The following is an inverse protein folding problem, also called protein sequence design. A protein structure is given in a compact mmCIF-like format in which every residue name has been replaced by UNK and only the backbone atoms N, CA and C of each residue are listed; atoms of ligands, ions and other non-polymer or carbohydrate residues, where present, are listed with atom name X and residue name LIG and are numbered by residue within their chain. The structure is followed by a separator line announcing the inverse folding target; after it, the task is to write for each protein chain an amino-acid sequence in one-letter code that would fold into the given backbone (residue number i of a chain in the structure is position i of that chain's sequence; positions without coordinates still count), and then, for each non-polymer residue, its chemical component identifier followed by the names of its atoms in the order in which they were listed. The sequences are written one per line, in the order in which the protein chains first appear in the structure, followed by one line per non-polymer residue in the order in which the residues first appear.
data_IF_282661561862
#
_entry.id   IF_282661561862
#
_cell.length_a   1.000
_cell.length_b   1.000
_cell.length_c   1.000
_cell.angle_alpha   90.00
_cell.angle_beta   90.00
_cell.angle_gamma   90.00
#
_symmetry.space_group_name_H-M   'P 1'
#
loop_
_entity.id
_entity.type
_entity.pdbx_description
1 polymer ?
#
# COMPACT_ATOMS: atom_id res chain seq x y z
N UNK A 1 21.36 6.24 22.91
CA UNK A 1 22.18 7.36 22.51
C UNK A 1 23.44 6.96 21.51
N UNK A 2 23.35 5.79 21.04
CA UNK A 2 24.37 5.32 20.12
C UNK A 2 24.17 5.28 18.55
N UNK A 3 22.84 5.59 18.13
CA UNK A 3 22.50 5.96 16.64
C UNK A 3 22.80 7.25 16.25
N UNK A 4 22.93 7.91 16.64
CA UNK A 4 23.60 9.14 16.10
C UNK A 4 25.52 9.30 15.78
N UNK A 5 26.30 8.57 16.54
CA UNK A 5 27.55 8.33 16.44
C UNK A 5 27.78 7.40 15.18
N UNK A 6 27.06 6.57 15.13
CA UNK A 6 26.74 5.36 13.78
C UNK A 6 26.59 5.88 12.85
N UNK A 7 25.64 6.72 12.75
CA UNK A 7 24.90 7.78 11.47
C UNK A 7 26.22 8.49 10.71
N UNK A 8 26.68 9.61 12.13
CA UNK A 8 28.09 10.23 11.40
C UNK A 8 28.99 9.69 11.12
N UNK A 9 29.47 8.83 11.65
CA UNK A 9 30.39 7.85 11.17
C UNK A 9 30.35 6.99 9.47
N UNK A 10 28.86 6.52 9.35
CA UNK A 10 28.54 6.24 8.03
C UNK A 10 28.84 7.03 6.99
N UNK A 11 27.97 8.67 7.12
CA UNK A 11 28.21 9.86 6.92
C UNK A 11 29.93 10.28 6.12
N UNK A 12 30.53 9.99 7.06
CA UNK A 12 32.12 10.15 6.82
C UNK A 12 32.89 9.45 5.59
N UNK A 13 32.26 8.00 6.13
CA UNK A 13 32.36 6.69 5.55
C UNK A 13 32.28 6.89 3.89
N UNK A 14 30.75 7.45 4.15
CA UNK A 14 30.10 7.71 2.44
C UNK A 14 30.88 8.73 1.65
N UNK A 15 30.94 9.91 2.57
CA UNK A 15 31.73 11.09 1.63
C UNK A 15 32.93 11.15 1.24
N UNK A 16 34.28 10.01 2.19
CA UNK A 16 35.57 9.95 1.51
C UNK A 16 35.27 9.18 0.44
N UNK A 17 34.17 8.29 0.69
CA UNK A 17 33.84 7.25 -1.01
C UNK A 17 33.49 8.23 -1.95
N UNK A 18 31.93 8.75 -1.66
CA UNK A 18 31.93 9.77 -3.11
C UNK A 18 32.99 11.03 -3.42
N UNK A 19 33.80 11.51 -2.60
CA UNK A 19 34.96 12.36 -3.26
C UNK A 19 35.75 11.46 -4.13
N UNK A 20 36.44 10.41 -3.45
CA UNK A 20 37.14 9.64 -4.18
C UNK A 20 36.57 9.20 -5.88
N UNK A 21 35.12 8.60 -5.78
CA UNK A 21 34.67 8.56 -6.87
C UNK A 21 34.95 9.70 -7.78
N UNK A 22 34.09 11.21 -7.37
CA UNK A 22 33.71 12.33 -7.95
C UNK A 22 35.29 12.69 -8.67
N UNK A 23 36.81 12.60 -7.84
CA UNK A 23 37.95 12.88 -8.42
C UNK A 23 38.24 12.20 -9.57
N UNK A 24 38.27 11.05 -9.68
CA UNK A 24 38.13 9.60 -10.27
C UNK A 24 37.60 10.24 -11.64
N UNK A 25 35.93 10.62 -11.51
CA UNK A 25 35.07 10.81 -12.95
C UNK A 25 35.26 11.89 -13.22
N UNK A 26 35.79 13.17 -12.57
CA UNK A 26 36.19 14.54 -13.22
C UNK A 26 37.52 13.82 -14.16
N UNK A 27 38.12 13.23 -14.33
CA UNK A 27 39.36 13.42 -15.14
C UNK A 27 39.38 12.52 -17.08
N UNK A 28 38.04 11.87 -17.20
CA UNK A 28 37.45 11.33 -18.15
C UNK A 28 35.72 11.71 -18.55
N UNK A 29 35.76 12.61 -19.57
CA UNK A 29 34.35 12.29 -19.87
C UNK A 29 33.44 11.21 -19.92
N UNK A 30 34.00 10.02 -20.37
CA UNK A 30 32.73 8.66 -20.27
C UNK A 30 32.74 8.51 -18.63
N UNK A 31 33.97 8.94 -17.97
CA UNK A 31 33.67 8.67 -16.40
C UNK A 31 32.46 9.73 -15.89
N UNK A 32 32.22 10.96 -16.60
CA UNK A 32 31.22 11.86 -15.63
C UNK A 32 29.85 11.44 -16.57
N UNK A 33 29.89 10.90 -17.42
CA UNK A 33 28.63 10.48 -17.97
C UNK A 33 28.00 9.46 -17.07
N UNK A 34 29.32 8.40 -17.04
CA UNK A 34 28.51 7.26 -16.09
C UNK A 34 28.06 7.71 -14.16
N UNK A 35 28.77 8.58 -13.99
CA UNK A 35 28.42 9.02 -12.69
C UNK A 35 27.12 9.97 -12.69
N UNK A 36 26.71 10.75 -13.71
CA UNK A 36 25.47 11.03 -13.75
C UNK A 36 24.52 10.28 -13.84
N UNK A 37 24.87 8.95 -14.59
CA UNK A 37 23.67 7.85 -14.85
C UNK A 37 23.43 7.22 -13.73
N UNK A 38 24.56 6.76 -12.69
CA UNK A 38 24.36 6.29 -11.83
C UNK A 38 23.85 7.21 -10.95
N UNK A 39 23.95 8.75 -10.33
CA UNK A 39 22.97 9.44 -9.68
C UNK A 39 21.57 9.76 -9.67
N UNK A 40 21.19 9.37 -11.18
CA UNK A 40 19.53 9.27 -11.95
C UNK A 40 19.15 8.09 -11.18
N UNK A 41 19.75 6.96 -11.40
CA UNK A 41 18.97 5.55 -11.14
C UNK A 41 18.87 5.62 -9.73
N UNK A 42 20.01 5.93 -8.85
CA UNK A 42 19.53 5.84 -7.10
C UNK A 42 18.18 6.89 -7.10
N UNK A 43 18.50 8.35 -7.51
CA UNK A 43 17.21 9.19 -6.78
C UNK A 43 15.67 8.90 -7.45
N UNK A 44 15.79 8.15 -8.79
CA UNK A 44 14.44 7.39 -9.43
C UNK A 44 14.41 6.41 -8.61
N UNK A 45 15.64 5.44 -8.62
CA UNK A 45 15.52 4.44 -8.01
C UNK A 45 14.86 3.93 -6.64
N UNK A 46 14.92 4.87 -5.91
CA UNK A 46 14.69 5.16 -4.24
C UNK A 46 13.29 6.00 -4.51
N UNK A 47 12.63 6.38 -5.44
CA UNK A 47 11.70 7.26 -5.39
C UNK A 47 10.73 5.57 -6.13
N UNK A 48 11.13 4.81 -6.66
CA UNK A 48 9.99 3.60 -7.28
C UNK A 48 10.10 2.63 -5.43
N UNK A 49 11.41 2.59 -5.13
CA UNK A 49 11.31 1.86 -4.30
C UNK A 49 10.38 2.36 -2.98
N UNK A 50 10.32 3.51 -2.84
CA UNK A 50 9.50 3.97 -1.79
C UNK A 50 7.55 4.24 -2.15
N UNK A 51 7.49 4.01 -3.62
CA UNK A 51 6.26 3.96 -4.12
C UNK A 51 6.03 2.35 -4.18
N UNK A 52 6.78 1.32 -3.74
CA UNK A 52 6.51 0.31 -4.39
C UNK A 52 6.51 -0.33 -2.77
N UNK A 53 6.92 0.28 -1.53
CA UNK A 53 7.11 0.04 -0.56
C UNK A 53 5.50 0.26 0.06
N UNK A 54 5.15 1.91 -0.18
CA UNK A 54 4.01 2.08 -0.12
C UNK A 54 2.70 1.33 -0.92
N UNK A 55 2.43 0.96 -1.84
CA UNK A 55 1.46 0.61 -2.76
C UNK A 55 1.40 -1.05 -2.21
N UNK A 56 2.75 -1.38 -1.44
CA UNK A 56 2.70 -3.33 -0.46
C UNK A 56 1.91 -2.77 0.69
N UNK A 57 2.77 -1.64 1.22
CA UNK A 57 1.77 -1.42 2.80
C UNK A 57 -0.22 -1.22 2.33
N UNK A 58 -0.08 -0.52 1.11
CA UNK A 58 -1.43 -0.14 0.71
C UNK A 58 -2.37 -1.31 0.48
N UNK A 59 -1.65 -2.85 -0.44
CA UNK A 59 -2.37 -3.52 -0.62
C UNK A 59 -2.48 -4.39 0.67
N UNK A 60 -1.61 -4.63 1.64
CA UNK A 60 -2.03 -5.54 2.98
C UNK A 60 -3.23 -4.56 3.70
N UNK A 61 -3.55 -3.47 3.62
CA UNK A 61 -4.56 -2.86 4.24
C UNK A 61 -6.00 -2.86 2.97
N UNK A 62 -5.50 -3.42 2.02
CA UNK A 62 -6.44 -3.19 0.89
C UNK A 62 -7.36 -5.02 0.71
N UNK A 63 -6.50 -5.67 1.48
CA UNK A 63 -7.55 -6.58 1.59
C UNK A 63 -8.23 -6.82 2.43
N UNK A 64 -8.36 -5.85 3.65
CA UNK A 64 -9.19 -5.49 4.29
C UNK A 64 -10.47 -5.42 3.01
N UNK A 65 -10.25 -4.00 2.29
CA UNK A 65 -11.40 -4.26 1.35
C UNK A 65 -12.23 -4.81 0.51
N UNK A 66 -11.24 -6.21 0.28
CA UNK A 66 -11.48 -7.42 -0.56
C UNK A 66 -12.87 -8.04 0.74
N UNK A 67 -12.68 -7.88 2.19
CA UNK A 67 -13.79 -7.83 2.76
C UNK A 67 -14.99 -7.57 2.71
N UNK A 68 -14.64 -6.10 2.20
CA UNK A 68 -16.16 -5.41 1.91
C UNK A 68 -17.04 -5.44 0.76
N UNK A 69 -16.62 -6.40 -0.48
CA UNK A 69 -17.49 -7.65 -1.44
C UNK A 69 -17.94 -8.57 -0.54
N UNK A 70 -17.09 -9.06 -0.35
CA UNK A 70 -17.53 -10.47 1.02
C UNK A 70 -18.50 -10.00 1.89
N UNK A 71 -18.50 -8.89 2.94
CA UNK A 71 -19.47 -7.89 3.48
C UNK A 71 -20.98 -8.14 2.73
N UNK A 72 -21.16 -7.28 1.63
CA UNK A 72 -22.14 -7.50 1.03
C UNK A 72 -22.93 -8.51 0.53
N UNK A 73 -22.15 -9.90 0.15
CA UNK A 73 -22.88 -10.85 -0.23
C UNK A 73 -23.52 -11.57 1.32
N UNK A 74 -22.62 -11.45 1.89
CA UNK A 74 -23.02 -12.21 3.30
C UNK A 74 -24.06 -11.39 3.86
N UNK A 75 -24.31 -10.12 3.87
CA UNK A 75 -25.61 -9.15 4.34
C UNK A 75 -26.40 -9.21 3.28
N UNK A 76 -26.35 -9.69 2.08
CA UNK A 76 -27.29 -10.24 1.11
C UNK A 76 -27.85 -11.20 1.51
N UNK A 77 -27.12 -12.57 2.06
CA UNK A 77 -27.65 -13.57 2.30
C UNK A 77 -28.51 -13.76 3.54
N UNK A 78 -28.09 -13.34 4.60
CA UNK A 78 -28.39 -13.05 5.88
C UNK A 78 -29.42 -12.23 6.25
N UNK A 79 -30.05 -10.51 5.06
CA UNK A 79 -31.38 -10.33 4.83
C UNK A 79 -32.08 -11.59 3.94
N UNK A 80 -31.83 -12.19 3.06
CA UNK A 80 -32.52 -13.28 2.48
C UNK A 80 -33.24 -14.44 4.06
N UNK A 81 -32.08 -14.79 4.09
CA UNK A 81 -32.58 -15.18 5.71
C UNK A 81 -33.81 -14.84 6.57
N UNK A 82 -33.06 -13.63 6.82
CA UNK A 82 -34.36 -13.01 7.60
C UNK A 82 -35.19 -13.16 7.07
N UNK A 83 -35.92 -12.78 5.67
CA UNK A 83 -36.68 -12.43 4.59
C UNK A 83 -37.64 -14.05 5.00
N UNK A 84 -37.34 -15.23 4.70
CA UNK A 84 -38.17 -16.34 4.46
C UNK A 84 -38.15 -16.95 5.83
N UNK A 85 -37.58 -16.40 6.61
CA UNK A 85 -37.85 -16.89 8.25
C UNK A 85 -39.40 -15.64 8.50
N UNK A 86 -39.14 -14.59 7.95
CA UNK A 86 -40.38 -13.77 8.61
C UNK A 86 -41.75 -14.24 8.08
N UNK A 87 -41.06 -14.71 6.31
CA UNK A 87 -42.32 -15.44 5.78
C UNK A 87 -42.81 -16.62 6.33
N UNK A 88 -42.09 -17.66 7.07
CA UNK A 88 -42.84 -18.53 7.60
C UNK A 88 -43.27 -18.30 8.51
N UNK A 89 -43.22 -16.98 9.69
CA UNK A 89 -44.04 -16.94 10.86
C UNK A 89 -44.82 -16.28 10.72
N UNK A 90 -45.37 -15.85 9.44
CA UNK A 90 -46.31 -15.06 9.20
C UNK A 90 -47.35 -16.12 8.30
N UNK A 91 -46.68 -17.04 7.31
CA UNK A 91 -47.63 -18.08 6.98
C UNK A 91 -47.90 -18.87 7.93
N UNK A 92 -47.41 -19.27 9.13
CA UNK A 92 -47.50 -19.55 10.51
C UNK A 92 -48.80 -19.59 11.31
N UNK A 93 -49.02 -18.20 10.70
CA UNK A 93 -50.01 -17.53 11.89
C UNK A 93 -51.45 -17.27 10.85
N UNK A 94 -51.27 -17.04 9.97
CA UNK A 94 -52.27 -17.18 9.16
C UNK A 94 -52.68 -18.07 7.63
N UNK A 95 -52.46 -19.30 8.31
CA UNK A 95 -52.40 -20.58 7.35
C UNK A 95 -52.63 -20.80 5.93
N UNK A 96 -51.50 -20.49 5.75
CA UNK A 96 -51.25 -20.54 4.30
C UNK A 96 -50.68 -21.71 3.81
N UNK A 97 -50.90 -21.77 2.61
CA UNK A 97 -51.16 -22.93 1.59
C UNK A 97 -49.38 -23.38 1.17
N UNK A 98 -48.66 -22.25 1.60
CA UNK A 98 -46.93 -22.46 0.83
C UNK A 98 -46.23 -22.35 2.43
N UNK A 99 -46.92 -22.45 3.51
CA UNK A 99 -46.02 -22.37 5.16
C UNK A 99 -45.09 -23.31 4.64
N UNK A 100 -45.23 -24.92 4.47
CA UNK A 100 -44.32 -25.75 4.29
C UNK A 100 -43.01 -24.94 3.67
N UNK A 101 -43.08 -24.74 2.43
CA UNK A 101 -42.09 -24.55 1.47
C UNK A 101 -41.10 -23.16 2.35
N UNK A 102 -41.84 -21.99 3.08
CA UNK A 102 -41.16 -20.98 3.42
C UNK A 102 -40.45 -21.30 5.12
N UNK A 103 -41.28 -21.98 5.28
CA UNK A 103 -40.27 -22.64 6.99
C UNK A 103 -39.27 -23.81 6.33
N UNK A 104 -39.06 -24.17 5.20
CA UNK A 104 -38.12 -25.24 4.57
C UNK A 104 -36.77 -24.74 4.26
N UNK A 105 -37.53 -23.53 3.20
CA UNK A 105 -36.34 -22.51 3.35
C UNK A 105 -35.71 -21.77 3.86
N UNK A 106 -36.16 -21.34 5.24
CA UNK A 106 -35.53 -20.72 6.21
C UNK A 106 -34.32 -21.25 7.03
N UNK A 107 -34.97 -22.55 7.29
CA UNK A 107 -34.51 -23.60 7.88
C UNK A 107 -32.60 -24.02 6.94
N UNK A 108 -33.08 -24.13 5.83
CA UNK A 108 -31.87 -24.31 4.98
C UNK A 108 -30.78 -22.93 4.91
N UNK A 109 -31.50 -21.78 4.80
CA UNK A 109 -30.65 -21.04 4.43
C UNK A 109 -30.15 -20.25 5.78
N UNK A 110 -30.71 -20.42 7.42
CA UNK A 110 -29.95 -20.62 8.10
C UNK A 110 -29.08 -21.37 8.96
N UNK A 111 -29.10 -22.60 8.46
CA UNK A 111 -27.84 -23.58 8.58
C UNK A 111 -27.29 -22.96 7.42
N UNK A 112 -27.46 -22.87 6.00
CA UNK A 112 -25.79 -21.98 5.76
C UNK A 112 -25.12 -21.04 6.32
N UNK A 113 -26.20 -19.88 6.60
CA UNK A 113 -25.49 -18.73 7.30
C UNK A 113 -24.37 -18.87 8.39
N UNK A 114 -24.97 -19.87 9.62
CA UNK A 114 -24.26 -20.54 10.73
C UNK A 114 -23.02 -21.04 10.02
N UNK A 115 -23.55 -22.11 8.89
CA UNK A 115 -22.60 -23.62 9.09
C UNK A 115 -20.96 -23.21 9.55
N UNK A 116 -20.09 -22.44 9.53
CA UNK A 116 -18.97 -21.55 10.07
C UNK A 116 -18.46 -21.19 11.43
N UNK A 117 -19.78 -21.19 12.50
CA UNK A 117 -20.09 -20.57 13.65
C UNK A 117 -19.99 -21.78 14.40
N UNK A 118 -18.51 -21.54 15.68
CA UNK A 118 -18.82 -22.58 16.55
C UNK A 118 -19.90 -22.02 17.70
N UNK A 119 -20.79 -23.41 17.41
CA UNK A 119 -21.87 -23.64 18.67
C UNK A 119 -23.46 -22.87 18.69
N UNK A 120 -24.15 -23.83 19.45
CA UNK A 120 -25.46 -22.83 19.34
C UNK A 120 -26.49 -22.98 18.24
N UNK A 121 -26.34 -23.24 17.50
CA UNK A 121 -26.74 -23.09 16.51
C UNK A 121 -28.18 -24.46 15.84
N UNK A 122 -27.68 -25.62 16.72
CA UNK A 122 -28.36 -26.88 16.23
C UNK A 122 -29.26 -27.24 16.85
N UNK A 123 -29.49 -26.71 18.14
CA UNK A 123 -30.75 -26.42 19.31
C UNK A 123 -31.92 -25.51 18.56
N UNK A 124 -31.95 -24.34 17.96
CA UNK A 124 -32.51 -23.26 17.17
C UNK A 124 -33.36 -24.45 16.01
N UNK A 125 -32.42 -25.14 15.48
CA UNK A 125 -32.66 -25.86 13.91
C UNK A 125 -33.86 -27.10 14.30
N UNK A 126 -33.31 -27.65 15.75
CA UNK A 126 -33.88 -28.93 16.35
C UNK A 126 -34.99 -28.96 16.83
N UNK A 127 -35.23 -27.55 17.53
CA UNK A 127 -36.36 -27.27 18.19
C UNK A 127 -37.59 -26.30 16.53
N UNK A 128 -37.08 -25.88 15.65
CA UNK A 128 -37.70 -25.46 14.71
C UNK A 128 -37.91 -23.54 15.40
N UNK A 129 -37.04 -22.91 15.81
CA UNK A 129 -37.55 -21.75 16.93
C UNK A 129 -37.41 -20.33 15.96
N UNK A 130 -38.20 -20.30 14.87
CA UNK A 130 -37.90 -19.33 14.18
C UNK A 130 -37.91 -17.97 14.62
N UNK A 131 -38.36 -18.02 16.03
CA UNK A 131 -38.83 -16.64 16.41
C UNK A 131 -36.83 -16.33 17.10
N UNK A 132 -36.09 -17.49 17.35
CA UNK A 132 -34.96 -16.80 17.63
C UNK A 132 -33.72 -16.89 16.60
N UNK A 133 -34.06 -18.02 15.78
CA UNK A 133 -33.23 -17.67 14.39
C UNK A 133 -33.55 -16.26 13.89
N UNK A 134 -34.59 -15.41 13.71
CA UNK A 134 -34.62 -14.18 13.54
C UNK A 134 -33.81 -13.60 14.36
N UNK A 135 -33.55 -13.64 15.40
CA UNK A 135 -32.84 -12.58 16.54
C UNK A 135 -31.91 -12.78 16.25
N UNK A 136 -30.75 -14.32 16.20
CA UNK A 136 -29.53 -14.46 15.74
C UNK A 136 -29.09 -13.91 14.58
N UNK A 137 -29.85 -14.02 13.60
CA UNK A 137 -29.72 -13.14 12.15
C UNK A 137 -30.10 -11.75 12.02
N UNK A 138 -30.86 -11.20 12.69
CA UNK A 138 -30.86 -9.99 12.98
C UNK A 138 -29.73 -9.32 13.33
N UNK A 139 -29.11 -9.71 14.49
CA UNK A 139 -27.71 -9.42 15.44
C UNK A 139 -26.43 -9.95 14.61
N UNK A 140 -26.53 -10.48 13.77
CA UNK A 140 -25.22 -10.98 12.37
C UNK A 140 -25.65 -9.54 11.97
N UNK A 141 -26.29 -9.52 11.48
CA UNK A 141 -27.03 -8.08 10.62
C UNK A 141 -26.24 -6.96 11.14
N UNK A 142 -26.61 -6.35 12.62
CA UNK A 142 -26.25 -5.25 13.40
C UNK A 142 -24.82 -5.76 13.31
N UNK A 143 -23.58 -6.47 13.64
CA UNK A 143 -22.23 -6.78 14.15
C UNK A 143 -22.28 -6.48 13.04
N UNK A 144 -21.98 -6.95 11.62
CA UNK A 144 -21.48 -6.41 10.39
C UNK A 144 -21.84 -5.06 9.78
N UNK A 145 -22.73 -4.58 10.49
CA UNK A 145 -22.49 -3.08 10.06
C UNK A 145 -22.18 -2.25 10.77
N UNK A 146 -21.75 -2.76 12.11
CA UNK A 146 -21.01 -2.47 12.93
C UNK A 146 -19.09 -2.85 12.48
N UNK A 147 -19.07 -3.57 12.25
CA UNK A 147 -17.75 -4.13 11.65
C UNK A 147 -17.32 -3.12 10.36
N UNK A 148 -18.54 -2.63 9.48
CA UNK A 148 -18.60 -1.51 8.16
C UNK A 148 -18.27 0.12 8.89
N UNK A 149 -18.60 -0.14 10.04
CA UNK A 149 -18.61 1.30 10.69
C UNK A 149 -17.49 1.80 11.53
N UNK A 150 -16.88 0.34 12.27
CA UNK A 150 -15.72 0.53 12.72
C UNK A 150 -14.39 0.12 11.94
N UNK A 151 -14.59 -0.69 10.70
CA UNK A 151 -13.47 -0.59 10.34
C UNK A 151 -13.14 0.39 8.87
N UNK A 152 -11.91 1.21 9.96
CA UNK A 152 -11.89 2.24 8.71
C UNK A 152 -11.58 2.14 7.66
N UNK A 153 -12.16 2.12 6.83
CA UNK A 153 -11.58 2.41 4.81
C UNK A 153 -9.80 3.15 5.73
N UNK A 154 -9.38 2.55 4.75
CA UNK A 154 -8.05 2.71 4.08
C UNK A 154 -8.32 4.15 3.64
N UNK A 155 -8.32 5.06 4.03
CA UNK A 155 -8.51 6.53 2.80
C UNK A 155 -6.61 6.12 2.53
N UNK A 156 -6.68 5.94 0.82
CA UNK A 156 -5.36 6.00 -0.01
C UNK A 156 -5.20 7.31 0.95
N UNK A 157 -3.81 7.48 1.27
CA UNK A 157 -2.87 8.55 2.41
C UNK A 157 -2.78 9.44 1.25
N UNK A 158 -3.47 11.25 1.41
CA UNK A 158 -3.25 12.15 0.39
C UNK A 158 -1.94 11.89 -0.11
N UNK A 159 -1.10 11.61 0.86
CA UNK A 159 0.76 12.11 0.73
C UNK A 159 0.74 10.72 -0.81
N UNK A 160 0.50 9.29 -0.26
CA UNK A 160 0.44 8.12 -1.59
C UNK A 160 -0.58 9.04 -2.96
N UNK A 161 -1.19 9.03 -2.61
CA UNK A 161 -2.38 9.69 -3.78
C UNK A 161 -1.65 10.67 -4.47
N UNK A 162 -0.77 11.78 -4.25
CA UNK A 162 -0.27 12.55 -4.62
C UNK A 162 1.18 12.33 -5.57
N UNK A 163 1.83 11.21 -4.68
CA UNK A 163 3.12 10.67 -5.02
C UNK A 163 2.87 9.85 -6.35
N UNK A 164 2.00 9.32 -6.67
CA UNK A 164 1.50 8.59 -7.74
C UNK A 164 1.03 9.39 -8.97
N UNK A 165 0.39 10.54 -8.76
CA UNK A 165 -0.08 11.70 -9.07
C UNK A 165 0.67 12.27 -10.54
N UNK A 166 0.61 12.66 -11.80
CA UNK A 166 1.37 12.78 -12.43
C UNK A 166 2.20 14.26 -12.31
N UNK A 167 1.39 14.88 -11.16
CA UNK A 167 2.51 15.84 -10.42
C UNK A 167 3.49 15.61 -9.41
N UNK A 168 3.49 14.05 -8.66
CA UNK A 168 4.05 13.75 -8.39
C UNK A 168 5.53 13.29 -8.25
N UNK A 169 5.21 13.21 -9.98
CA UNK A 169 6.32 11.87 -10.71
C UNK A 169 7.06 13.03 -11.76
N UNK A 170 6.43 13.99 -11.97
CA UNK A 170 6.73 15.21 -12.55
C UNK A 170 8.08 16.07 -11.56
N UNK A 171 7.52 16.10 -10.18
CA UNK A 171 8.46 16.45 -9.57
C UNK A 171 9.67 16.08 -9.48
N UNK A 172 9.39 14.52 -9.27
CA UNK A 172 10.53 13.59 -8.89
C UNK A 172 11.71 13.65 -9.94
N UNK A 173 10.82 13.71 -11.29
CA UNK A 173 11.71 13.42 -12.59
C UNK A 173 12.49 15.03 -12.75
N UNK A 174 11.85 16.53 -12.41
CA UNK A 174 12.96 17.61 -12.47
C UNK A 174 13.99 17.56 -11.06
N UNK A 175 13.67 16.81 -10.12
CA UNK A 175 14.61 16.40 -9.10
C UNK A 175 15.87 15.87 -9.38
N UNK A 176 15.91 14.61 -9.92
CA UNK A 176 16.84 13.96 -10.84
C UNK A 176 17.37 14.63 -11.63
N UNK A 177 17.32 15.29 -12.79
CA UNK A 177 17.38 16.66 -13.66
C UNK A 177 18.21 17.23 -13.05
N UNK A 178 17.74 18.15 -11.89
CA UNK A 178 18.72 18.98 -11.27
C UNK A 178 19.74 18.28 -10.88
N UNK A 179 19.43 17.30 -10.22
CA UNK A 179 21.25 16.36 -9.27
C UNK A 179 21.88 16.14 -10.77
N UNK A 180 20.87 15.58 -11.61
CA UNK A 180 21.85 14.80 -12.69
C UNK A 180 22.96 16.15 -13.13
N UNK A 181 22.59 17.31 -13.61
CA UNK A 181 22.93 18.50 -13.99
C UNK A 181 23.75 19.24 -12.87
N UNK A 182 23.74 19.18 -11.80
CA UNK A 182 23.96 19.68 -10.43
C UNK A 182 25.88 18.71 -10.85
N UNK A 183 25.92 17.44 -11.05
CA UNK A 183 27.08 16.95 -10.79
C UNK A 183 27.62 16.48 -11.94
N UNK A 184 27.20 17.12 -13.11
CA UNK A 184 28.18 17.61 -14.30
C UNK A 184 28.46 18.61 -13.82
N UNK A 185 27.81 20.05 -13.85
CA UNK A 185 28.51 21.45 -13.33
C UNK A 185 30.09 21.19 -12.49
N UNK A 186 29.44 20.36 -11.18
CA UNK A 186 30.11 19.87 -10.05
C UNK A 186 31.46 19.20 -10.99
N UNK A 187 31.16 18.34 -11.15
CA UNK A 187 32.90 17.76 -12.28
C UNK A 187 33.44 18.22 -13.38
N UNK A 188 32.59 19.12 -13.89
CA UNK A 188 33.24 20.19 -14.91
C UNK A 188 34.19 20.95 -13.98
N UNK A 189 33.76 21.65 -12.94
CA UNK A 189 34.65 22.82 -12.30
C UNK A 189 35.26 21.87 -11.93
N UNK A 190 35.83 20.73 -10.95
CA UNK A 190 36.88 20.30 -10.29
C UNK A 190 37.91 19.87 -11.56
N UNK A 191 37.04 19.55 -12.79
CA UNK A 191 38.17 19.18 -14.06
C UNK A 191 38.96 20.64 -14.31
N UNK A 192 38.43 21.62 -14.69
CA UNK A 192 38.88 23.14 -14.67
C UNK A 192 40.03 23.37 -13.93
N UNK A 193 39.76 23.37 -12.64
CA UNK A 193 40.58 23.20 -11.46
C UNK A 193 42.06 22.34 -11.38
N UNK A 194 41.79 21.17 -11.99
CA UNK A 194 42.73 20.12 -12.12
C UNK A 194 43.89 20.88 -13.28
N UNK A 195 43.27 20.96 -14.83
CA UNK A 195 43.85 21.69 -15.85
C UNK A 195 44.97 22.93 -15.53
N UNK A 196 43.98 23.96 -14.68
CA UNK A 196 44.40 25.25 -14.06
C UNK A 196 45.52 24.98 -13.47
N UNK A 197 45.75 24.04 -12.40
CA UNK A 197 47.01 23.76 -11.71
C UNK A 197 47.91 22.68 -12.19
N UNK A 198 47.66 21.97 -13.24
CA UNK A 198 49.02 21.58 -14.12
C UNK A 198 49.18 22.30 -14.73
N UNK A 199 48.88 23.39 -15.65
CA UNK A 199 49.44 24.28 -16.24
C UNK A 199 50.37 25.31 -15.21
N UNK A 200 50.11 25.62 -14.52
CA UNK A 200 51.22 26.32 -13.19
C UNK A 200 52.24 25.38 -12.84
N UNK A 201 52.63 24.17 -12.58
CA UNK A 201 53.49 23.32 -12.59
C UNK A 201 54.48 22.86 -13.66
N UNK A 202 54.19 22.98 -14.97
CA UNK A 202 55.20 22.95 -16.14
C UNK A 202 55.62 24.16 -16.83
N UNK A 203 56.84 25.22 -16.06
CA UNK A 203 57.20 26.51 -16.77
C UNK A 203 57.16 26.00 -18.43
N UNK A 204 57.02 26.69 -19.36
CA UNK A 204 57.25 26.75 -20.50
C UNK A 204 58.79 26.78 -20.95
N UNK A 205 59.04 25.57 -21.84
CA UNK A 205 60.23 25.05 -22.40
C UNK A 205 61.31 26.58 -23.06
N UNK A 206 62.40 27.23 -22.58
CA UNK A 206 62.44 28.48 -23.20
C UNK A 206 63.17 27.63 -24.29
N UNK A 207 62.79 28.41 -25.25
CA UNK A 207 63.56 28.34 -26.63
C UNK A 207 65.13 28.65 -26.57
N UNK A 208 65.54 27.83 -27.04
CA UNK A 208 67.24 27.65 -27.58
C UNK A 208 67.48 28.26 -28.74
#
# INVERSE_FOLDING_TARGET
MSSLKDMIEDADVVGKLANRITVKASKRARTRVMLMATVGIVILGSHLGYLTYLQGEYQKSSDEHNAKYGFLVAENQDKRTLDYIELCIEASKDTDANRHYYCSKALDLYKLTFKDMPGGIDENVEKAAFGAMKVDVAARIRSMTLDRTMGQTPAMDSVLKFLLSIAGIVIAVVLAAVGMTATIVYTWRISQAQLASAQNTNPPASPT
#
